data_IF_554706895673
#
_entry.id   IF_554706895673
#
_cell.length_a   1.000
_cell.length_b   1.000
_cell.length_c   1.000
_cell.angle_alpha   90.00
_cell.angle_beta   90.00
_cell.angle_gamma   90.00
#
_symmetry.space_group_name_H-M   'P 1'
#
loop_
_entity.id
_entity.type
_entity.pdbx_description
1 polymer ?
#
# COMPACT_ATOMS: atom_id res chain seq x y z
N UNK A 1 1.44 -2.19 -10.14
CA UNK A 1 1.11 -1.31 -8.49
C UNK A 1 0.11 -0.39 -8.56
N UNK A 2 -0.76 -0.35 -7.65
CA UNK A 2 -1.99 1.16 -7.20
C UNK A 2 -1.01 2.02 -6.97
N UNK A 3 -1.38 3.04 -7.04
CA UNK A 3 -1.31 4.83 -6.49
C UNK A 3 0.18 5.35 -7.00
N UNK A 4 0.52 4.81 -8.25
CA UNK A 4 1.52 5.29 -8.82
C UNK A 4 1.92 6.52 -9.26
N UNK A 5 0.97 7.49 -8.71
CA UNK A 5 1.15 8.55 -9.07
C UNK A 5 1.33 9.69 -8.32
N UNK A 6 1.16 9.34 -7.13
CA UNK A 6 1.16 10.06 -5.80
C UNK A 6 2.56 9.69 -5.24
N UNK A 7 3.16 11.02 -4.30
CA UNK A 7 4.59 10.92 -3.76
C UNK A 7 5.32 10.00 -3.63
N UNK A 8 4.66 8.72 -2.42
CA UNK A 8 5.79 7.57 -2.72
C UNK A 8 5.68 6.95 -3.84
N UNK A 9 4.36 6.83 -4.41
CA UNK A 9 3.82 5.95 -6.04
C UNK A 9 4.69 6.49 -7.02
N UNK A 10 4.93 7.39 -6.97
CA UNK A 10 6.43 7.88 -8.36
C UNK A 10 7.85 7.32 -7.49
N UNK A 11 7.92 7.73 -7.08
CA UNK A 11 9.31 7.35 -6.25
C UNK A 11 9.76 5.68 -6.15
N UNK A 12 8.56 4.84 -6.24
CA UNK A 12 8.61 3.38 -5.79
C UNK A 12 8.53 2.95 -7.49
N UNK A 13 8.05 3.69 -8.54
CA UNK A 13 7.64 3.37 -10.31
C UNK A 13 9.20 3.62 -10.18
N UNK A 14 10.04 4.77 -10.25
CA UNK A 14 11.22 5.36 -10.66
C UNK A 14 12.39 4.41 -10.48
N UNK A 15 12.08 3.74 -8.96
CA UNK A 15 13.08 2.88 -8.29
C UNK A 15 12.88 1.49 -9.09
N UNK A 16 11.68 0.56 -8.93
CA UNK A 16 11.37 -0.22 -10.02
C UNK A 16 12.30 -0.54 -11.06
N UNK A 17 11.55 0.92 -12.03
CA UNK A 17 11.98 0.60 -13.36
C UNK A 17 13.68 0.86 -13.07
N UNK A 18 14.48 1.67 -12.57
CA UNK A 18 15.23 1.63 -12.26
C UNK A 18 15.80 0.28 -12.16
N UNK A 19 15.56 -0.38 -11.34
CA UNK A 19 15.77 -1.90 -11.08
C UNK A 19 15.57 -2.88 -12.10
N UNK A 20 14.79 -2.77 -13.30
CA UNK A 20 14.69 -3.33 -14.40
C UNK A 20 13.82 -3.98 -14.49
N UNK A 21 12.65 -3.85 -13.76
CA UNK A 21 11.10 -4.17 -13.81
C UNK A 21 9.90 -3.44 -14.80
N UNK A 22 9.69 -4.11 -15.73
CA UNK A 22 8.43 -3.68 -16.10
C UNK A 22 7.11 -2.99 -15.32
N UNK A 23 6.82 -2.15 -14.83
CA UNK A 23 6.00 -1.54 -14.20
C UNK A 23 4.75 -1.10 -14.88
N UNK A 24 3.34 -1.27 -14.14
CA UNK A 24 2.13 -1.22 -14.62
C UNK A 24 1.59 0.08 -13.36
N UNK A 25 1.52 0.91 -13.50
CA UNK A 25 0.69 1.52 -12.43
C UNK A 25 -1.12 1.76 -12.55
N UNK A 26 -1.51 1.32 -11.92
CA UNK A 26 -3.37 1.90 -11.63
C UNK A 26 -3.42 2.85 -10.84
N UNK A 27 -3.95 4.04 -11.57
CA UNK A 27 -4.40 5.21 -10.81
C UNK A 27 -5.67 5.73 -10.92
N UNK A 28 -6.70 6.31 -10.15
CA UNK A 28 -8.02 7.12 -10.64
C UNK A 28 -7.45 7.80 -11.88
N UNK A 29 -6.30 8.70 -11.95
CA UNK A 29 -5.79 9.89 -13.14
C UNK A 29 -6.04 9.33 -14.03
N UNK A 30 -4.90 7.82 -14.10
CA UNK A 30 -4.92 6.88 -15.14
C UNK A 30 -5.68 6.23 -15.50
N UNK A 31 -6.95 6.84 -15.11
CA UNK A 31 -8.69 5.74 -15.84
C UNK A 31 -8.64 4.51 -15.19
N UNK A 32 -7.98 3.72 -13.96
CA UNK A 32 -8.35 2.70 -13.22
C UNK A 32 -8.03 2.96 -11.56
N UNK A 33 -9.45 2.75 -11.31
CA UNK A 33 -10.04 2.73 -9.91
C UNK A 33 -10.05 0.91 -9.43
N UNK A 34 -8.65 1.22 -8.27
CA UNK A 34 -8.47 -0.41 -8.07
C UNK A 34 -9.32 -0.36 -6.86
N UNK A 35 -10.28 0.44 -6.22
CA UNK A 35 -11.49 -0.01 -5.58
C UNK A 35 -12.66 -0.83 -6.37
N UNK A 36 -12.48 -0.56 -7.63
CA UNK A 36 -13.61 -1.28 -8.74
C UNK A 36 -13.33 -2.47 -8.54
N UNK A 37 -14.31 -3.22 -8.96
CA UNK A 37 -13.75 -5.14 -8.81
C UNK A 37 -13.49 -5.15 -10.66
N UNK A 38 -14.49 -4.96 -11.08
CA UNK A 38 -14.75 -4.81 -12.72
C UNK A 38 -13.25 -4.42 -13.45
N UNK A 39 -13.52 -3.32 -12.59
CA UNK A 39 -11.90 -2.39 -13.33
C UNK A 39 -10.95 -3.17 -13.26
N UNK A 40 -10.37 -3.84 -11.66
CA UNK A 40 -9.64 -4.29 -11.63
C UNK A 40 -9.04 -5.91 -12.37
N UNK A 41 -10.33 -6.31 -12.15
CA UNK A 41 -10.50 -7.79 -12.81
C UNK A 41 -9.66 -7.40 -14.64
N UNK A 42 -10.64 -6.41 -15.31
CA UNK A 42 -10.06 -6.27 -16.34
C UNK A 42 -9.12 -6.05 -16.79
N UNK A 43 -8.01 -4.99 -16.22
CA UNK A 43 -6.89 -4.38 -15.97
C UNK A 43 -6.20 -5.67 -15.38
N UNK A 44 -6.16 -6.74 -14.70
CA UNK A 44 -5.52 -7.69 -14.52
C UNK A 44 -5.24 -8.96 -15.35
N UNK A 45 -6.37 -9.12 -15.87
CA UNK A 45 -6.39 -9.40 -17.31
C UNK A 45 -5.62 -9.73 -18.53
N UNK A 46 -5.34 -8.03 -18.51
CA UNK A 46 -4.55 -7.74 -19.76
C UNK A 46 -3.01 -7.82 -19.70
N UNK A 47 -2.47 -8.40 -17.94
CA UNK A 47 -0.99 -8.44 -17.50
C UNK A 47 -0.71 -9.90 -18.02
N UNK A 48 0.35 -10.17 -19.05
CA UNK A 48 1.07 -11.18 -19.76
C UNK A 48 1.71 -11.99 -18.59
N UNK A 49 2.31 -11.42 -17.11
CA UNK A 49 3.03 -12.18 -16.19
C UNK A 49 2.58 -10.72 -14.77
N UNK A 50 2.65 -11.36 -13.78
CA UNK A 50 2.68 -10.92 -12.33
C UNK A 50 3.56 -11.06 -11.59
N UNK A 51 4.43 -10.84 -11.68
CA UNK A 51 5.62 -11.22 -10.31
C UNK A 51 5.66 -10.30 -9.18
N UNK A 52 5.43 -9.04 -9.25
CA UNK A 52 5.19 -8.51 -7.79
C UNK A 52 3.94 -7.27 -8.10
N UNK A 53 3.30 -7.23 -6.79
CA UNK A 53 1.99 -6.10 -6.31
C UNK A 53 2.46 -5.29 -5.72
N UNK A 54 2.85 -3.92 -5.84
CA UNK A 54 2.66 -2.91 -4.77
C UNK A 54 1.24 -2.72 -4.67
N UNK A 55 0.49 -2.47 -2.88
CA UNK A 55 -0.60 -1.47 -2.47
C UNK A 55 -0.15 -0.90 -2.18
N UNK A 56 -0.46 0.70 -2.90
CA UNK A 56 0.33 1.93 -2.12
C UNK A 56 -0.83 3.09 -2.62
N UNK A 57 -2.16 2.62 -2.82
CA UNK A 57 -3.27 3.37 -3.32
C UNK A 57 -3.93 3.71 -2.15
N UNK A 58 -4.45 4.59 -1.59
CA UNK A 58 -4.66 5.65 -0.26
C UNK A 58 -5.61 6.92 -0.28
N UNK A 59 -6.59 6.99 -0.06
CA UNK A 59 -7.12 8.55 0.75
C UNK A 59 -6.60 8.68 1.71
N UNK A 60 -6.18 10.29 2.17
CA UNK A 60 -6.63 10.43 3.52
C UNK A 60 -7.44 11.64 3.64
N UNK A 61 -8.58 11.59 4.34
CA UNK A 61 -9.77 12.50 4.79
C UNK A 61 -9.61 13.00 6.15
N UNK A 62 -8.87 14.31 6.38
CA UNK A 62 -8.66 14.70 7.51
C UNK A 62 -9.52 15.14 8.61
N UNK A 63 -10.85 14.36 9.28
CA UNK A 63 -12.06 15.07 10.02
C UNK A 63 -11.82 14.60 11.40
N UNK A 64 -12.41 15.32 12.36
CA UNK A 64 -13.03 14.41 13.96
C UNK A 64 -14.22 13.75 13.39
N UNK A 65 -14.05 12.30 14.37
CA UNK A 65 -14.95 11.21 14.16
C UNK A 65 -16.60 12.07 14.44
N UNK A 66 -16.60 13.07 15.00
CA UNK A 66 -18.03 13.64 14.54
C UNK A 66 -18.63 14.26 13.81
N UNK A 67 -17.79 14.52 13.06
CA UNK A 67 -17.63 15.32 11.98
C UNK A 67 -17.79 14.50 10.33
N UNK A 68 -17.17 13.72 10.67
CA UNK A 68 -16.75 12.35 9.49
C UNK A 68 -17.97 12.10 8.68
N UNK A 69 -18.79 12.49 7.53
CA UNK A 69 -19.59 11.57 7.17
C UNK A 69 -19.33 10.26 6.69
N UNK A 70 -20.24 9.33 6.95
CA UNK A 70 -20.30 8.07 6.30
C UNK A 70 -19.64 7.67 5.11
N UNK A 71 -19.81 8.78 4.49
CA UNK A 71 -19.21 8.42 2.70
C UNK A 71 -17.80 9.07 3.04
N UNK A 72 -17.31 9.86 3.76
CA UNK A 72 -15.64 10.36 4.07
C UNK A 72 -15.34 9.28 4.64
N UNK A 73 -15.67 8.50 5.40
CA UNK A 73 -15.03 6.98 6.09
C UNK A 73 -15.47 5.76 5.07
N UNK A 74 -16.33 5.49 4.40
CA UNK A 74 -16.32 4.84 3.18
C UNK A 74 -15.14 5.16 2.24
N UNK A 75 -15.09 6.24 1.90
CA UNK A 75 -14.19 6.48 0.58
C UNK A 75 -12.47 6.08 1.12
N UNK A 76 -12.55 6.57 2.28
CA UNK A 76 -10.88 6.42 3.05
C UNK A 76 -10.90 4.89 3.20
N UNK A 77 -11.83 3.70 4.07
CA UNK A 77 -11.75 2.49 3.79
C UNK A 77 -11.46 2.04 2.31
N UNK A 78 -12.40 2.37 1.31
CA UNK A 78 -12.61 1.72 0.10
C UNK A 78 -11.02 2.43 -0.70
N UNK A 79 -10.61 3.19 -0.46
CA UNK A 79 -9.67 3.69 -1.39
C UNK A 79 -8.28 2.74 -0.78
N UNK A 80 -7.94 2.81 0.58
CA UNK A 80 -6.98 2.20 1.08
C UNK A 80 -6.88 0.86 1.11
N UNK A 81 -8.05 0.57 1.91
CA UNK A 81 -8.14 -1.20 2.68
C UNK A 81 -8.98 -2.28 1.17
N UNK A 82 -10.06 -1.80 0.94
CA UNK A 82 -10.87 -2.66 -0.32
C UNK A 82 -10.00 -2.75 -1.58
N UNK A 83 -9.39 -1.74 -1.83
CA UNK A 83 -8.20 -1.23 -3.82
C UNK A 83 -7.44 -2.53 -2.96
N UNK A 84 -6.84 -2.68 -1.90
CA UNK A 84 -5.89 -3.71 -1.67
C UNK A 84 -6.27 -4.65 -2.00
N UNK A 85 -7.54 -5.16 -1.49
CA UNK A 85 -8.40 -6.20 -0.80
C UNK A 85 -8.50 -6.77 -2.23
N UNK A 86 -8.81 -6.03 -3.32
CA UNK A 86 -9.12 -6.59 -4.39
C UNK A 86 -8.07 -6.68 -5.49
N UNK A 87 -7.20 -6.04 -5.60
CA UNK A 87 -5.55 -6.46 -6.15
C UNK A 87 -4.96 -7.56 -5.87
N UNK A 88 -4.89 -7.86 -4.17
CA UNK A 88 -4.28 -9.33 -4.03
C UNK A 88 -5.03 -10.17 -4.43
N UNK A 89 -6.48 -9.96 -4.36
CA UNK A 89 -7.68 -11.24 -4.57
C UNK A 89 -6.57 -11.68 -6.63
N UNK A 90 -6.68 -11.03 -6.90
CA UNK A 90 -6.27 -10.77 -8.55
C UNK A 90 -5.39 -11.28 -8.50
N UNK A 91 -4.14 -11.09 -7.71
CA UNK A 91 -2.60 -11.08 -7.77
C UNK A 91 -2.39 -12.85 -7.23
N UNK A 92 -3.04 -13.01 -6.63
CA UNK A 92 -3.35 -14.53 -5.76
C UNK A 92 -3.64 -15.54 -6.76
N UNK A 93 -4.79 -15.08 -8.00
CA UNK A 93 -5.37 -16.15 -8.70
C UNK A 93 -4.26 -15.82 -10.22
N UNK A 94 -3.20 -15.00 -10.15
CA UNK A 94 -2.88 -15.01 -11.48
C UNK A 94 -1.23 -14.79 -10.93
N UNK A 95 -0.75 -14.25 -10.07
CA UNK A 95 0.61 -14.85 -9.86
C UNK A 95 1.37 -16.35 -10.04
N UNK A 96 2.22 -16.32 -10.48
CA UNK A 96 3.52 -17.45 -10.55
C UNK A 96 3.81 -17.58 -9.05
N UNK A 97 4.62 -18.75 -8.75
CA UNK A 97 5.39 -19.08 -7.67
C UNK A 97 6.34 -18.24 -7.63
N UNK A 98 6.66 -18.02 -6.39
CA UNK A 98 7.84 -17.07 -6.22
C UNK A 98 7.40 -15.17 -6.67
N UNK A 99 6.02 -15.08 -6.75
CA UNK A 99 5.38 -13.62 -6.47
C UNK A 99 5.54 -12.93 -5.17
N UNK A 100 5.16 -11.73 -5.26
CA UNK A 100 5.37 -10.82 -4.30
C UNK A 100 4.14 -9.86 -3.91
N UNK A 101 3.78 -9.67 -3.09
CA UNK A 101 2.51 -8.71 -2.52
C UNK A 101 3.42 -7.81 -1.41
N UNK A 102 3.17 -6.62 -1.69
CA UNK A 102 4.00 -5.19 -0.72
C UNK A 102 2.80 -4.42 -0.53
N UNK A 103 2.16 -4.77 0.81
CA UNK A 103 1.54 -3.25 1.12
C UNK A 103 1.89 -2.08 1.93
N UNK A 104 1.55 -0.88 1.65
CA UNK A 104 2.24 0.35 2.13
C UNK A 104 1.15 1.09 2.98
N UNK A 105 1.45 0.06 4.17
CA UNK A 105 0.66 0.69 5.39
C UNK A 105 1.33 2.32 5.99
N UNK A 106 1.49 2.51 7.48
CA UNK A 106 1.94 3.64 7.71
C UNK A 106 2.14 3.34 9.35
N UNK A 107 2.75 3.59 10.33
CA UNK A 107 3.00 4.16 11.31
C UNK A 107 1.56 4.22 12.44
N UNK A 108 0.52 5.19 11.63
CA UNK A 108 -0.20 5.16 12.18
C UNK A 108 -1.38 3.92 12.35
N UNK A 109 -1.49 2.89 11.29
CA UNK A 109 -1.71 1.53 11.22
C UNK A 109 -1.50 0.54 12.64
N UNK A 110 -0.18 0.95 12.96
CA UNK A 110 0.44 0.30 13.68
C UNK A 110 0.06 0.30 15.52
N UNK A 111 -0.24 -1.11 16.21
CA UNK A 111 -0.44 -0.73 17.37
C UNK A 111 0.74 -0.23 18.28
N UNK A 112 0.51 1.05 19.65
CA UNK A 112 1.29 1.26 19.95
C UNK A 112 2.11 2.64 19.12
N UNK A 113 2.18 2.78 18.50
CA UNK A 113 2.08 3.81 17.74
C UNK A 113 1.50 5.60 17.82
N UNK A 114 2.15 6.61 17.95
CA UNK A 114 1.55 7.81 18.25
C UNK A 114 0.24 7.67 17.24
N UNK A 115 -1.05 8.39 17.65
CA UNK A 115 -1.78 8.31 17.03
C UNK A 115 -2.48 10.17 17.04
N UNK A 116 -2.41 10.64 15.82
CA UNK A 116 -2.86 12.43 15.51
C UNK A 116 -4.74 12.29 15.26
N UNK A 117 -4.77 13.40 16.34
CA UNK A 117 -6.32 13.74 15.60
C UNK A 117 -6.72 13.74 14.17
N UNK A 118 -7.94 13.45 14.12
CA UNK A 118 -8.41 13.71 12.60
C UNK A 118 -8.30 12.40 11.55
N UNK A 119 -7.87 11.62 11.81
CA UNK A 119 -7.03 10.52 11.38
C UNK A 119 -8.09 8.92 11.56
N UNK A 120 -9.00 8.94 11.84
CA UNK A 120 -9.58 7.97 12.47
C UNK A 120 -9.82 6.64 11.37
N UNK A 121 -10.38 7.17 10.11
CA UNK A 121 -10.71 6.45 9.04
C UNK A 121 -9.54 5.93 8.65
N UNK A 122 -8.48 6.53 8.37
CA UNK A 122 -7.08 6.28 8.04
C UNK A 122 -6.00 5.18 8.83
N UNK A 123 -6.13 5.36 10.29
CA UNK A 123 -5.82 4.81 10.96
C UNK A 123 -6.60 3.37 10.93
N UNK A 124 -7.74 3.27 10.88
CA UNK A 124 -8.63 1.76 10.08
C UNK A 124 -8.51 1.29 9.36
N UNK A 125 -8.21 1.92 7.99
CA UNK A 125 -7.50 1.70 7.24
C UNK A 125 -6.25 0.92 7.01
N UNK A 126 -5.23 1.72 7.45
CA UNK A 126 -3.90 1.07 7.49
C UNK A 126 -3.39 -0.34 8.64
N UNK A 127 -4.44 0.04 9.87
CA UNK A 127 -4.11 -0.80 10.38
C UNK A 127 -5.31 -2.35 10.03
N UNK A 128 -6.04 -2.02 9.17
CA UNK A 128 -6.99 -3.56 8.37
C UNK A 128 -6.04 -3.42 7.46
N UNK A 129 -4.86 -3.10 6.83
CA UNK A 129 -4.35 -3.58 5.98
C UNK A 129 -3.16 -4.02 6.58
N UNK A 130 -2.85 -3.89 7.56
CA UNK A 130 -1.73 -4.74 8.43
C UNK A 130 -2.03 -6.22 8.89
N UNK A 131 -3.49 -6.49 8.98
CA UNK A 131 -3.97 -7.76 9.34
C UNK A 131 -4.38 -8.22 8.12
N UNK A 132 -5.05 -8.04 7.00
CA UNK A 132 -4.98 -8.08 5.93
C UNK A 132 -3.12 -8.82 5.85
N UNK A 133 -2.58 -8.32 5.47
CA UNK A 133 -1.19 -8.57 5.02
C UNK A 133 -0.85 -10.22 5.86
N UNK A 134 -0.82 -10.17 6.87
CA UNK A 134 -0.82 -11.20 7.67
C UNK A 134 -1.85 -12.40 7.11
N UNK A 135 -3.29 -12.31 6.94
CA UNK A 135 -3.78 -13.31 6.40
C UNK A 135 -3.61 -13.85 5.02
N UNK A 136 -3.43 -12.71 4.21
CA UNK A 136 -2.47 -13.28 3.00
C UNK A 136 -1.52 -14.12 2.58
N UNK A 137 -0.66 -13.49 3.48
CA UNK A 137 0.94 -14.39 3.74
C UNK A 137 0.53 -16.07 3.94
N UNK A 138 -0.59 -16.27 5.04
CA UNK A 138 -0.87 -17.28 5.08
C UNK A 138 -1.43 -17.81 4.05
N UNK A 139 -2.63 -17.57 3.05
CA UNK A 139 -3.22 -17.66 1.90
C UNK A 139 -2.04 -18.04 0.62
N UNK A 140 -1.56 -17.28 0.76
CA UNK A 140 -0.24 -17.14 -0.60
C UNK A 140 0.95 -18.35 -0.57
N UNK A 141 0.94 -18.43 0.92
CA UNK A 141 2.01 -20.07 1.12
C UNK A 141 2.19 -20.93 0.65
N UNK A 142 0.50 -21.52 0.22
CA UNK A 142 0.92 -23.10 -0.35
C UNK A 142 1.30 -22.63 -1.96
N UNK A 143 1.25 -21.51 -2.69
CA UNK A 143 1.64 -20.88 -4.22
C UNK A 143 2.95 -20.19 -4.06
N UNK A 144 3.52 -20.69 -2.83
CA UNK A 144 4.99 -19.68 -2.90
C UNK A 144 4.85 -18.30 -3.09
N UNK A 145 3.82 -17.34 -2.98
CA UNK A 145 3.54 -15.95 -3.20
C UNK A 145 3.44 -15.46 -1.53
N UNK A 146 4.76 -15.02 -1.51
CA UNK A 146 4.60 -13.92 0.02
C UNK A 146 4.05 -12.27 0.00
N UNK A 147 4.13 -12.17 1.04
CA UNK A 147 3.12 -10.93 1.44
C UNK A 147 3.58 -9.73 2.70
N UNK A 148 4.16 -9.03 2.59
CA UNK A 148 4.44 -8.23 3.37
C UNK A 148 4.10 -6.92 3.57
N UNK A 149 4.06 -5.94 4.27
CA UNK A 149 3.64 -4.62 4.58
C UNK A 149 5.11 -4.05 5.12
N UNK A 150 4.70 -2.70 4.72
CA UNK A 150 5.84 -1.91 5.29
C UNK A 150 5.04 -0.48 5.59
N UNK A 151 5.17 -0.21 7.22
CA UNK A 151 4.52 0.87 7.81
C UNK A 151 5.58 2.43 8.21
N UNK A 152 5.89 3.36 7.04
CA UNK A 152 6.54 4.54 7.49
C UNK A 152 5.88 5.50 8.33
N UNK A 153 6.63 6.07 8.91
CA UNK A 153 6.19 6.94 9.45
C UNK A 153 5.87 8.61 8.43
N UNK A 154 6.73 9.56 9.10
CA UNK A 154 6.61 11.00 8.85
C UNK A 154 7.10 11.40 7.28
N UNK A 155 6.19 11.26 6.28
CA UNK A 155 7.78 10.99 4.46
C UNK A 155 7.22 12.15 4.00
N UNK A 156 8.08 13.28 3.54
CA UNK A 156 7.90 14.28 2.93
C UNK A 156 6.94 14.20 1.92
N UNK A 157 5.92 14.37 1.76
CA UNK A 157 4.79 14.33 1.10
C UNK A 157 3.38 15.10 0.57
N UNK A 158 2.54 15.73 -0.42
CA UNK A 158 1.36 16.39 -0.07
C UNK A 158 0.38 15.78 1.26
N UNK A 159 0.30 14.44 1.22
CA UNK A 159 -0.40 13.98 2.23
C UNK A 159 0.28 14.13 3.78
N UNK A 160 1.40 14.48 3.91
CA UNK A 160 1.67 14.96 5.58
C UNK A 160 1.10 16.39 5.75
N UNK A 161 1.27 17.20 4.86
CA UNK A 161 0.78 18.28 5.23
C UNK A 161 -0.66 18.46 5.17
N UNK A 162 -1.56 17.70 4.53
CA UNK A 162 -2.78 17.36 4.56
C UNK A 162 -3.39 17.31 6.07
N UNK A 163 -2.18 16.07 6.83
CA UNK A 163 -2.84 15.80 7.50
C UNK A 163 -3.08 16.20 8.98
N UNK A 164 -2.00 17.75 8.34
CA UNK A 164 -1.93 18.13 10.00
C UNK A 164 -1.37 17.99 11.12
N UNK A 165 -0.21 16.92 10.85
CA UNK A 165 -0.11 15.83 12.00
C UNK A 165 1.37 17.60 12.08
N UNK A 166 1.46 17.39 14.01
CA UNK A 166 2.54 18.55 14.21
C UNK A 166 4.23 17.74 14.12
N UNK A 167 4.11 17.28 13.00
CA UNK A 167 5.68 16.27 12.89
C UNK A 167 6.24 16.59 11.24
N UNK A 168 7.64 17.08 11.20
CA UNK A 168 8.76 17.15 10.30
C UNK A 168 8.85 16.04 9.64
N UNK A 169 8.84 15.91 8.88
CA UNK A 169 8.86 14.73 7.63
C UNK A 169 10.74 13.88 7.92
N UNK A 170 10.09 12.64 8.39
CA UNK A 170 11.48 12.01 9.33
C UNK A 170 11.97 11.13 7.76
N UNK A 171 11.09 11.20 6.92
CA UNK A 171 11.12 10.02 5.52
C UNK A 171 11.24 10.85 4.10
N UNK A 172 12.38 10.68 3.34
CA UNK A 172 12.22 10.74 1.89
C UNK A 172 11.37 9.88 1.53
N UNK A 173 10.34 10.52 0.24
CA UNK A 173 9.88 8.90 -0.54
C UNK A 173 10.60 7.82 -0.96
N UNK A 174 12.15 8.24 -1.66
CA UNK A 174 13.51 7.40 -2.49
C UNK A 174 13.74 6.45 -1.12
N UNK A 175 13.35 7.18 -0.06
CA UNK A 175 13.98 6.01 0.94
C UNK A 175 12.93 5.18 1.55
N UNK A 176 11.66 5.35 0.98
CA UNK A 176 10.78 4.39 1.65
C UNK A 176 10.58 3.49 0.25
N UNK A 177 10.85 3.92 -1.03
CA UNK A 177 10.84 3.05 -1.74
C UNK A 177 11.78 2.22 -2.40
N UNK A 178 13.04 2.14 -1.95
CA UNK A 178 13.99 1.31 -2.01
C UNK A 178 13.66 -0.35 -0.74
N UNK A 179 12.97 0.22 0.56
CA UNK A 179 12.63 -0.65 1.03
C UNK A 179 11.23 -1.42 0.05
N UNK A 180 10.33 -0.69 -0.07
CA UNK A 180 9.90 -1.44 -0.68
C UNK A 180 10.16 -2.42 -1.92
N UNK A 181 11.20 -1.96 -3.53
CA UNK A 181 11.73 -2.59 -4.01
C UNK A 181 12.35 -3.76 -3.39
N UNK A 182 12.95 -3.60 -2.32
CA UNK A 182 13.60 -4.66 -1.24
C UNK A 182 12.91 -5.89 -1.26
N UNK A 183 11.76 -5.33 -0.73
CA UNK A 183 10.29 -6.37 -0.36
C UNK A 183 9.89 -6.95 -1.95
N UNK A 184 10.06 -6.35 -3.04
CA UNK A 184 9.38 -7.13 -4.18
C UNK A 184 10.17 -7.64 -5.13
N UNK A 185 11.38 -7.87 -4.17
CA UNK A 185 12.43 -8.12 -4.62
C UNK A 185 12.78 -9.97 -4.09
N UNK A 186 13.47 -10.83 -4.98
CA UNK A 186 13.70 -12.06 -4.36
C UNK A 186 15.17 -11.86 -2.73
N UNK A 187 15.53 -10.64 -2.45
CA UNK A 187 16.32 -10.54 -1.38
C UNK A 187 15.73 -10.83 -0.18
N UNK A 188 14.47 -10.55 -0.47
CA UNK A 188 13.75 -10.18 0.40
C UNK A 188 12.99 -12.01 1.45
N UNK A 189 13.54 -12.85 0.77
CA UNK A 189 13.31 -14.22 0.92
C UNK A 189 13.45 -14.99 1.81
N UNK A 190 13.59 -14.49 3.18
CA UNK A 190 12.12 -15.72 3.63
C UNK A 190 10.91 -14.93 4.64
N UNK A 191 11.32 -13.20 3.95
CA UNK A 191 9.79 -12.65 4.87
C UNK A 191 8.45 -13.09 4.49
N UNK A 192 7.67 -13.33 4.90
CA UNK A 192 6.01 -13.30 4.36
C UNK A 192 5.68 -12.76 5.88
N UNK A 193 4.40 -12.28 6.10
CA UNK A 193 3.66 -12.03 7.51
C UNK A 193 4.26 -10.51 7.72
N UNK A 194 5.38 -9.81 7.16
CA UNK A 194 6.19 -9.30 8.49
C UNK A 194 5.15 -7.99 8.24
N UNK A 195 5.01 -6.88 8.78
CA UNK A 195 5.19 -5.39 8.65
C UNK A 195 6.35 -4.54 9.15
N UNK A 196 6.85 -4.02 8.27
CA UNK A 196 8.63 -3.18 8.65
C UNK A 196 8.06 -1.78 9.10
N UNK A 197 8.52 -1.55 10.21
CA UNK A 197 8.05 -0.45 10.68
C UNK A 197 9.55 0.40 9.86
N UNK A 198 9.21 1.76 9.58
CA UNK A 198 10.15 2.50 9.02
C UNK A 198 10.05 4.57 9.86
N UNK A 199 10.47 3.68 11.07
CA UNK A 199 10.83 5.19 11.49
C UNK A 199 12.57 5.61 12.44
N UNK A 200 12.76 6.35 11.36
CA UNK A 200 14.24 6.77 11.60
C UNK A 200 13.91 7.31 13.13
N UNK A 201 14.80 6.74 14.12
CA UNK A 201 14.88 7.63 15.37
C UNK A 201 15.58 8.93 15.43
#
# INVERSE_FOLDING_TARGET
MTGGSGGVGQAVVRRLEADGWAVVSWSRTGGIDAADEMQVERAAARLRRWDALVNNAAVLIPRLVTEMSADEWDETLRAGLRSAFLCSRAALRRMRRGGTIVNVSSLSGVGGAEKFPRMAAYVAAKSGLAGLTEALAVEGRPSGIRVNAVSPGSIATPMLELSGAPKEPALRPDEVARVIAWLAGPESEPLSGANLRLDPS
#
